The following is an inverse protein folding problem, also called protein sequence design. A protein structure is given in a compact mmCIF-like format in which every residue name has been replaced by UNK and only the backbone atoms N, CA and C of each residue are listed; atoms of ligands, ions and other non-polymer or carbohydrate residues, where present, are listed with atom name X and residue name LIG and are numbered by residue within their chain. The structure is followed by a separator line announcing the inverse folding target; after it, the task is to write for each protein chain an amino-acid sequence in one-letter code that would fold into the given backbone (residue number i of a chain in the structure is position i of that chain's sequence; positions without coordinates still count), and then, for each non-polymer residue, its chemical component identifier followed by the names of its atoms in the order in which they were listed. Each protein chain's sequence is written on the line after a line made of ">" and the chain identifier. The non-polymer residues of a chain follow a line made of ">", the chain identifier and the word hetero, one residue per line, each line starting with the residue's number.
data_IF_071959208970
#
_entry.id   IF_071959208970
#
_cell.length_a   1.000
_cell.length_b   1.000
_cell.length_c   1.000
_cell.angle_alpha   90.00
_cell.angle_beta   90.00
_cell.angle_gamma   90.00
#
_symmetry.space_group_name_H-M   'P 1'
#
loop_
_entity.id
_entity.type
_entity.pdbx_description
1 polymer ?
#
# COMPACT_ATOMS: atom_id res chain seq x y z
N UNK A 1 6.12 -17.81 -3.09
CA UNK A 1 4.48 -17.73 -2.87
C UNK A 1 4.51 -16.14 -2.17
N UNK A 2 5.34 -14.96 -1.54
CA UNK A 2 5.31 -14.21 -0.85
C UNK A 2 5.15 -13.30 -2.06
N UNK A 3 5.39 -13.27 -2.82
CA UNK A 3 4.99 -12.08 -4.20
C UNK A 3 3.04 -12.04 -4.44
N UNK A 4 2.51 -13.18 -4.01
CA UNK A 4 1.09 -12.60 -4.15
C UNK A 4 0.61 -11.71 -3.05
N UNK A 5 0.95 -11.79 -1.78
CA UNK A 5 0.99 -10.60 -0.60
C UNK A 5 0.98 -9.34 -0.96
N UNK A 6 2.41 -9.40 -1.56
CA UNK A 6 2.74 -8.24 -2.30
C UNK A 6 2.28 -7.55 -3.03
N UNK A 7 2.06 -8.18 -4.49
CA UNK A 7 1.26 -8.03 -5.18
C UNK A 7 -0.30 -7.33 -5.18
N UNK A 8 -0.76 -8.18 -4.37
CA UNK A 8 -2.07 -7.55 -3.15
C UNK A 8 -2.52 -6.20 -2.90
N UNK A 9 -1.28 -6.12 -1.46
CA UNK A 9 -1.16 -4.42 -1.24
C UNK A 9 -0.71 -4.21 -2.34
N UNK A 10 0.57 -4.06 -2.86
CA UNK A 10 0.42 -2.93 -4.49
C UNK A 10 -0.59 -2.62 -5.19
N UNK A 11 -1.43 -3.69 -5.54
CA UNK A 11 -2.99 -3.39 -6.10
C UNK A 11 -3.62 -3.06 -5.66
N UNK A 12 -3.96 -2.69 -4.58
CA UNK A 12 -5.36 -1.97 -3.36
C UNK A 12 -4.94 -0.78 -3.03
N UNK A 13 -3.71 -0.53 -3.15
CA UNK A 13 -2.88 1.17 -2.93
C UNK A 13 -2.88 1.51 -4.29
N UNK A 14 -2.68 1.26 -5.12
CA UNK A 14 -3.64 1.56 -7.03
C UNK A 14 -4.73 2.07 -7.03
N UNK A 15 -5.30 1.37 -6.39
CA UNK A 15 -7.10 1.33 -6.82
C UNK A 15 -7.72 2.06 -6.00
N UNK A 16 -7.16 2.32 -4.12
CA UNK A 16 -7.34 3.59 -3.69
C UNK A 16 -7.02 4.73 -4.30
N UNK A 17 -5.73 4.77 -4.83
CA UNK A 17 -5.12 5.87 -5.42
C UNK A 17 -6.08 6.70 -6.61
N UNK A 18 -6.33 5.57 -7.24
CA UNK A 18 -7.35 6.26 -8.41
C UNK A 18 -8.73 6.62 -8.12
N UNK A 19 -9.24 5.91 -6.99
CA UNK A 19 -10.64 6.59 -6.09
C UNK A 19 -10.40 7.54 -5.84
N UNK A 20 -9.45 8.04 -4.97
CA UNK A 20 -9.38 9.23 -4.37
C UNK A 20 -9.00 10.14 -5.43
N UNK A 21 -8.11 10.09 -6.58
CA UNK A 21 -8.13 11.08 -7.28
C UNK A 21 -8.98 11.27 -8.13
N UNK A 22 -10.76 10.17 -8.69
CA UNK A 22 -11.43 10.39 -8.96
C UNK A 22 -12.19 11.34 -8.62
N UNK A 23 -12.38 11.15 -7.22
CA UNK A 23 -13.17 11.45 -6.44
C UNK A 23 -13.12 12.77 -5.96
N UNK A 24 -11.77 13.20 -6.30
CA UNK A 24 -11.56 14.33 -5.39
C UNK A 24 -11.31 14.38 -3.96
N UNK A 25 -10.91 12.64 -2.90
CA UNK A 25 -11.35 12.99 -1.92
C UNK A 25 -10.25 13.64 -0.80
N UNK A 26 -10.54 14.11 0.14
CA UNK A 26 -10.01 15.25 0.72
C UNK A 26 -8.66 14.38 1.82
N UNK A 27 -7.93 15.11 2.23
CA UNK A 27 -6.58 14.40 3.80
C UNK A 27 -7.95 13.89 4.50
N UNK A 28 -7.44 12.87 5.53
CA UNK A 28 -8.07 11.90 6.46
C UNK A 28 -9.18 11.53 6.23
N UNK A 29 -9.83 11.12 5.00
CA UNK A 29 -10.98 10.35 4.18
C UNK A 29 -10.08 8.88 4.80
N UNK A 30 -10.76 7.73 5.11
CA UNK A 30 -10.74 6.18 5.29
C UNK A 30 -9.76 5.54 4.16
N UNK A 31 -10.03 6.40 3.09
CA UNK A 31 -9.21 5.44 1.83
C UNK A 31 -7.82 6.33 1.91
N UNK A 32 -7.83 7.35 2.16
CA UNK A 32 -6.39 7.73 2.21
C UNK A 32 -5.73 7.62 3.64
N UNK A 33 -6.22 7.51 4.66
CA UNK A 33 -5.75 6.82 6.33
C UNK A 33 -5.27 4.87 5.60
N UNK A 34 -6.68 4.68 4.95
CA UNK A 34 -5.80 3.07 3.98
C UNK A 34 -5.00 2.89 3.02
N UNK A 35 -4.50 3.97 2.63
CA UNK A 35 -3.44 3.75 1.30
C UNK A 35 -1.76 4.25 2.60
N UNK A 36 -2.36 5.51 3.64
CA UNK A 36 -0.82 5.34 4.47
C UNK A 36 -0.32 3.71 5.09
N UNK A 37 -1.48 3.29 5.42
CA UNK A 37 -1.48 1.64 6.13
C UNK A 37 -0.55 0.63 5.23
N UNK A 38 -1.16 0.76 3.80
CA UNK A 38 -0.65 -0.14 3.04
C UNK A 38 1.08 0.44 2.76
N UNK A 39 1.11 2.10 2.69
CA UNK A 39 2.61 2.46 2.56
C UNK A 39 3.47 2.01 3.87
N UNK A 40 2.55 1.73 4.79
CA UNK A 40 3.78 1.17 5.88
C UNK A 40 3.64 -0.19 5.65
N UNK A 41 2.65 -1.30 5.40
CA UNK A 41 3.34 -2.57 5.44
C UNK A 41 3.65 -2.64 4.08
N UNK A 42 4.09 -2.00 2.84
CA UNK A 42 4.78 -2.19 1.70
C UNK A 42 6.47 -1.83 2.47
N UNK A 43 6.43 -0.67 3.04
CA UNK A 43 7.62 -0.56 3.67
C UNK A 43 8.50 -2.00 4.41
N UNK A 44 7.55 -2.04 5.38
CA UNK A 44 7.74 -2.96 6.35
C UNK A 44 8.75 -4.30 5.44
N UNK A 45 7.55 -4.57 4.69
CA UNK A 45 7.87 -5.94 3.96
C UNK A 45 9.39 -5.65 3.25
N UNK A 46 9.40 -4.48 2.76
CA UNK A 46 10.79 -4.22 1.70
C UNK A 46 11.89 -4.71 2.81
N UNK A 47 11.69 -3.79 3.55
CA UNK A 47 12.74 -4.21 4.94
C UNK A 47 13.11 -5.38 5.59
N UNK A 48 12.26 -6.34 5.43
CA UNK A 48 12.36 -7.33 5.95
C UNK A 48 12.98 -8.36 4.97
N UNK A 49 12.46 -8.19 3.64
CA UNK A 49 13.46 -8.73 2.27
C UNK A 49 14.84 -8.51 2.20
N UNK A 50 15.07 -7.24 2.37
CA UNK A 50 16.26 -6.47 3.00
C UNK A 50 16.93 -6.98 3.89
N UNK A 51 16.85 -7.48 5.27
CA UNK A 51 17.07 -7.95 5.96
C UNK A 51 17.51 -9.74 6.23
N UNK A 52 15.81 -10.45 5.01
CA UNK A 52 16.45 -11.97 4.73
C UNK A 52 17.57 -12.48 4.08
N UNK A 53 18.18 -11.03 3.34
CA UNK A 53 19.26 -11.46 2.11
C UNK A 53 20.35 -11.14 2.33
N UNK A 54 20.84 -10.74 4.03
CA UNK A 54 22.05 -10.03 4.24
C UNK A 54 23.20 -11.62 4.99
#
# INVERSE_FOLDING_TARGET
>A
MADLYLKALESERRKLWAECRLKGLAKGTPERLRIDELDALLKAHKDKDKKAGS
#
